data_IF_425728564989
#
_entry.id   IF_425728564989
#
_cell.length_a   1.000
_cell.length_b   1.000
_cell.length_c   1.000
_cell.angle_alpha   90.00
_cell.angle_beta   90.00
_cell.angle_gamma   90.00
#
_symmetry.space_group_name_H-M   'P 1'
#
loop_
_entity.id
_entity.type
_entity.pdbx_description
1 polymer ?
#
# COMPACT_ATOMS: atom_id res chain seq x y z
N UNK A 1 -10.67 -17.58 7.21
CA UNK A 1 -9.34 -16.35 7.29
C UNK A 1 -9.52 -16.37 8.65
N UNK A 2 -8.90 -16.92 9.95
CA UNK A 2 -8.72 -16.74 10.95
C UNK A 2 -8.76 -15.42 11.62
N UNK A 3 -7.89 -14.12 10.60
CA UNK A 3 -7.46 -13.04 11.27
C UNK A 3 -8.45 -11.64 10.76
N UNK A 4 -9.40 -12.15 9.81
CA UNK A 4 -10.22 -11.29 8.83
C UNK A 4 -11.31 -11.56 9.82
N UNK A 5 -11.62 -10.32 10.89
CA UNK A 5 -12.94 -10.40 12.11
C UNK A 5 -13.32 -9.13 11.46
N UNK A 6 -15.12 -8.72 12.40
CA UNK A 6 -15.70 -7.64 11.57
C UNK A 6 -15.42 -6.21 11.76
N UNK A 7 -14.12 -6.12 12.90
CA UNK A 7 -13.20 -5.41 12.97
C UNK A 7 -12.48 -4.44 12.23
N UNK A 8 -11.90 -5.73 11.32
CA UNK A 8 -10.66 -5.27 9.93
C UNK A 8 -12.01 -4.73 8.90
N UNK A 9 -13.35 -5.31 8.35
CA UNK A 9 -13.99 -4.34 7.86
C UNK A 9 -14.60 -3.14 8.35
N UNK A 10 -15.24 -3.07 9.55
CA UNK A 10 -16.20 -1.98 10.48
C UNK A 10 -15.23 -1.15 11.93
N UNK A 11 -14.14 -1.01 11.45
CA UNK A 11 -13.22 -0.75 13.15
C UNK A 11 -14.20 0.39 13.61
N UNK A 12 -14.56 -0.19 15.00
CA UNK A 12 -15.23 0.87 15.97
C UNK A 12 -14.44 2.09 16.48
N UNK A 13 -14.88 3.83 16.54
CA UNK A 13 -14.58 4.95 17.13
C UNK A 13 -12.84 4.82 17.91
N UNK A 14 -12.82 3.54 18.58
CA UNK A 14 -11.47 3.26 19.23
C UNK A 14 -10.89 2.62 18.30
N UNK A 15 -10.89 1.75 17.31
CA UNK A 15 -10.19 1.10 16.42
C UNK A 15 -9.74 1.49 15.21
N UNK A 16 -10.31 2.64 14.57
CA UNK A 16 -9.67 3.07 13.78
C UNK A 16 -8.61 3.71 13.57
N UNK A 17 -7.46 3.76 14.99
CA UNK A 17 -6.00 4.13 14.55
C UNK A 17 -5.10 3.21 15.04
N UNK A 18 -5.94 1.85 15.12
CA UNK A 18 -5.50 0.64 15.12
C UNK A 18 -5.17 0.10 13.61
N UNK A 19 -3.78 0.81 13.30
CA UNK A 19 -2.67 0.58 11.97
C UNK A 19 -2.94 -1.32 11.76
N UNK A 20 -2.61 -1.56 12.71
CA UNK A 20 -2.75 -3.56 12.73
C UNK A 20 -3.79 -4.40 11.94
N UNK A 21 -5.22 -3.36 12.30
CA UNK A 21 -6.03 -3.97 11.32
C UNK A 21 -6.09 -3.21 9.97
N UNK A 22 -5.35 -2.19 9.35
CA UNK A 22 -5.22 -1.81 7.70
C UNK A 22 -4.42 -2.82 7.85
N UNK A 23 -3.10 -3.22 8.27
CA UNK A 23 -2.43 -4.47 7.49
C UNK A 23 -2.95 -5.43 7.66
N UNK A 24 -4.05 -6.13 8.32
CA UNK A 24 -4.39 -7.31 8.10
C UNK A 24 -5.38 -7.11 7.03
N UNK A 25 -6.37 -6.08 6.86
CA UNK A 25 -7.41 -5.80 5.50
C UNK A 25 -6.18 -5.85 3.97
N UNK A 26 -4.98 -5.64 4.03
CA UNK A 26 -4.69 -5.68 3.02
C UNK A 26 -3.26 -6.36 3.01
N UNK A 27 -3.78 -7.29 3.46
CA UNK A 27 -2.91 -9.13 3.78
C UNK A 27 -3.28 -9.86 2.63
N UNK A 28 -1.95 -11.06 2.39
CA UNK A 28 -2.18 -12.20 1.06
C UNK A 28 -3.49 -12.82 2.08
N UNK A 29 -4.00 -12.85 3.66
CA UNK A 29 -5.12 -13.67 3.36
C UNK A 29 -6.67 -13.28 2.52
N UNK A 30 -6.27 -11.78 2.50
CA UNK A 30 -7.42 -10.92 1.94
C UNK A 30 -7.43 -11.88 0.30
N UNK A 31 -6.50 -11.53 -0.01
CA UNK A 31 -6.27 -11.81 -1.21
C UNK A 31 -7.14 -13.49 -1.56
N UNK A 32 -6.64 -14.51 -0.95
CA UNK A 32 -7.09 -15.72 -1.08
C UNK A 32 -8.29 -15.88 -0.68
N UNK A 33 -8.97 -15.76 0.43
CA UNK A 33 -10.38 -15.46 0.42
C UNK A 33 -10.72 -14.83 -0.65
N UNK A 34 -10.53 -13.45 -1.17
CA UNK A 34 -11.55 -12.99 -2.46
C UNK A 34 -11.34 -14.03 -3.71
N UNK A 35 -10.07 -14.38 -3.67
CA UNK A 35 -10.19 -15.91 -4.70
C UNK A 35 -10.86 -16.83 -4.68
N UNK A 36 -10.68 -17.51 -3.36
CA UNK A 36 -11.86 -18.59 -3.10
C UNK A 36 -13.24 -18.61 -2.86
N UNK A 37 -13.57 -17.66 -2.53
CA UNK A 37 -15.04 -16.92 -2.49
C UNK A 37 -15.41 -15.90 -3.57
N UNK A 38 -14.85 -15.81 -4.78
CA UNK A 38 -14.96 -15.25 -6.02
C UNK A 38 -16.62 -15.24 -6.73
N UNK A 39 -17.33 -16.48 -6.36
CA UNK A 39 -18.45 -16.69 -7.12
C UNK A 39 -19.65 -16.45 -6.33
N UNK A 40 -19.30 -16.58 -5.03
CA UNK A 40 -20.04 -16.49 -4.26
C UNK A 40 -20.73 -15.21 -4.07
N UNK A 41 -19.27 -14.24 -3.86
CA UNK A 41 -19.62 -12.40 -4.04
C UNK A 41 -20.03 -12.54 -5.47
N UNK A 42 -19.55 -12.53 -6.01
CA UNK A 42 -20.00 -11.76 -7.56
C UNK A 42 -21.47 -12.37 -7.62
N UNK A 43 -22.33 -13.56 -7.18
CA UNK A 43 -23.33 -13.79 -6.98
C UNK A 43 -23.86 -13.14 -5.90
N UNK A 44 -23.51 -12.77 -4.89
CA UNK A 44 -24.65 -12.17 -3.80
C UNK A 44 -24.69 -10.81 -4.16
N UNK A 45 -23.49 -9.86 -4.22
CA UNK A 45 -23.55 -8.66 -4.77
C UNK A 45 -24.25 -8.05 -6.03
N UNK A 46 -24.26 -8.99 -7.16
CA UNK A 46 -24.56 -8.70 -8.40
C UNK A 46 -23.97 -7.10 -8.71
N UNK A 47 -22.65 -6.67 -8.48
CA UNK A 47 -22.11 -5.17 -8.66
C UNK A 47 -20.98 -5.25 -8.24
N UNK A 48 -20.20 -5.85 -9.06
CA UNK A 48 -18.78 -5.82 -8.66
C UNK A 48 -17.64 -6.56 -9.74
N UNK A 49 -16.70 -6.67 -9.98
CA UNK A 49 -15.60 -7.87 -10.21
C UNK A 49 -14.55 -7.71 -8.87
N UNK A 50 -14.74 -8.82 -8.59
CA UNK A 50 -13.59 -9.05 -7.29
C UNK A 50 -12.21 -8.99 -7.90
N UNK A 51 -12.23 -9.07 -9.37
CA UNK A 51 -11.05 -8.65 -10.09
C UNK A 51 -10.49 -7.24 -9.50
N UNK A 52 -11.10 -6.20 -9.93
CA UNK A 52 -10.40 -5.06 -9.39
C UNK A 52 -10.28 -4.43 -7.89
N UNK A 53 -10.98 -5.27 -6.95
CA UNK A 53 -10.80 -5.09 -5.61
C UNK A 53 -9.42 -5.74 -5.46
N UNK A 54 -9.44 -6.92 -5.72
CA UNK A 54 -8.05 -7.86 -5.45
C UNK A 54 -6.54 -7.08 -5.88
N UNK A 55 -7.11 -6.83 -7.33
CA UNK A 55 -5.71 -6.03 -8.01
C UNK A 55 -5.61 -4.56 -7.15
N UNK A 56 -5.84 -3.91 -6.36
CA UNK A 56 -6.33 -2.79 -5.33
C UNK A 56 -5.77 -3.37 -4.35
N UNK A 57 -5.80 -4.42 -3.83
CA UNK A 57 -5.57 -4.50 -2.01
C UNK A 57 -4.14 -5.23 -2.57
N UNK A 58 -3.73 -5.65 -3.90
CA UNK A 58 -2.33 -6.26 -4.32
C UNK A 58 -1.62 -5.20 -4.30
N UNK A 59 -1.81 -4.09 -5.30
CA UNK A 59 -1.25 -2.93 -5.29
C UNK A 59 -0.43 -2.49 -3.57
N UNK A 60 -1.40 -2.25 -2.88
CA UNK A 60 -1.17 -1.60 -1.44
C UNK A 60 -0.71 -2.30 -0.53
N UNK A 61 -0.88 -3.65 -0.50
CA UNK A 61 0.20 -4.91 -0.23
C UNK A 61 1.59 -4.81 -0.49
N UNK A 62 1.52 -4.70 -1.49
CA UNK A 62 3.26 -4.34 -2.10
C UNK A 62 3.84 -3.29 -1.86
N UNK A 63 2.78 -2.04 -1.86
CA UNK A 63 3.46 -0.59 -1.37
C UNK A 63 4.03 -0.88 -0.09
N UNK A 64 3.06 -1.60 1.18
CA UNK A 64 3.41 -1.68 2.31
C UNK A 64 4.28 -2.53 2.79
N UNK A 65 4.81 -3.66 2.21
CA UNK A 65 5.55 -4.74 2.30
C UNK A 65 7.12 -3.93 2.04
N UNK A 66 7.20 -2.93 0.72
CA UNK A 66 8.12 -2.16 0.63
C UNK A 66 8.63 -0.99 1.37
N UNK A 67 7.16 -0.04 2.20
CA UNK A 67 7.64 0.37 2.50
C UNK A 67 7.56 0.25 4.41
N UNK A 68 7.78 -0.86 4.76
CA UNK A 68 7.52 -0.99 6.16
C UNK A 68 8.76 -2.53 6.57
N UNK A 69 10.24 -2.49 5.46
CA UNK A 69 10.65 -3.23 5.75
C UNK A 69 11.89 -3.23 6.63
N UNK A 70 11.99 -3.93 7.42
CA UNK A 70 12.99 -4.24 8.65
C UNK A 70 14.46 -5.27 8.80
N UNK A 71 14.61 -5.50 7.81
CA UNK A 71 15.71 -6.48 7.24
C UNK A 71 16.58 -6.19 6.20
N UNK A 72 18.09 -6.56 6.04
CA UNK A 72 18.86 -6.22 4.73
C UNK A 72 18.22 -6.91 3.91
N UNK A 73 17.58 -8.30 3.64
CA UNK A 73 17.62 -9.27 2.31
C UNK A 73 16.06 -8.38 2.22
N UNK A 74 14.95 -7.51 2.64
CA UNK A 74 14.02 -6.64 1.88
C UNK A 74 14.32 -5.25 1.59
N UNK A 75 15.52 -5.07 2.07
CA UNK A 75 15.96 -3.53 2.30
C UNK A 75 16.12 -2.90 1.04
N UNK A 76 15.65 -1.36 1.02
CA UNK A 76 15.53 -0.96 -0.31
C UNK A 76 16.84 -0.84 -1.53
N UNK A 77 17.16 -1.11 -2.54
CA UNK A 77 17.88 -1.10 -3.38
C UNK A 77 17.67 -0.26 -4.88
N UNK A 78 18.88 0.70 -5.33
CA UNK A 78 18.83 1.37 -6.11
C UNK A 78 18.06 0.91 -7.46
N UNK A 79 18.57 -0.62 -7.68
CA UNK A 79 18.01 -1.42 -8.92
C UNK A 79 17.30 -2.75 -8.69
N UNK A 80 16.48 -2.61 -7.33
CA UNK A 80 15.65 -3.57 -6.60
C UNK A 80 14.33 -3.43 -7.56
N UNK A 81 13.68 -4.29 -7.39
CA UNK A 81 11.97 -4.61 -8.19
C UNK A 81 11.04 -3.55 -7.41
N UNK A 82 11.71 -3.60 -5.91
CA UNK A 82 10.85 -2.63 -4.93
C UNK A 82 10.99 -1.51 -5.03
N UNK A 83 11.87 -0.88 -6.23
CA UNK A 83 11.69 0.92 -6.54
C UNK A 83 10.65 0.63 -7.69
N UNK A 84 10.36 -0.38 -8.36
CA UNK A 84 9.66 -0.28 -9.98
C UNK A 84 8.38 -0.18 -9.31
N UNK A 85 8.10 -1.40 -7.59
CA UNK A 85 6.81 -0.72 -7.30
C UNK A 85 6.26 0.67 -6.66
N UNK A 86 7.69 1.27 -6.39
CA UNK A 86 7.10 2.57 -5.38
C UNK A 86 6.72 3.47 -6.71
N UNK A 87 7.13 3.19 -7.73
CA UNK A 87 7.09 4.05 -9.33
C UNK A 87 5.86 3.55 -9.75
N UNK A 88 5.70 2.24 -10.00
CA UNK A 88 4.14 2.17 -10.36
C UNK A 88 3.20 2.32 -9.14
N UNK A 89 3.07 2.41 -8.00
CA UNK A 89 2.30 3.28 -7.50
C UNK A 89 2.07 4.71 -7.48
N UNK A 90 3.01 5.80 -7.86
CA UNK A 90 2.44 6.75 -8.15
C UNK A 90 2.27 7.04 -9.23
N UNK A 91 2.40 6.03 -10.45
CA UNK A 91 1.61 6.18 -11.68
C UNK A 91 0.29 5.73 -11.20
N UNK A 92 -0.17 4.98 -10.37
CA UNK A 92 -1.47 4.04 -10.33
C UNK A 92 -1.97 5.47 -9.63
N UNK A 93 -1.36 6.54 -8.72
CA UNK A 93 -2.47 7.08 -8.38
C UNK A 93 -2.44 8.70 -8.73
N UNK A 94 -1.79 9.02 -9.58
CA UNK A 94 -1.71 9.83 -11.28
C UNK A 94 -2.95 9.47 -11.56
N UNK A 95 -2.76 7.85 -12.15
CA UNK A 95 -4.05 7.63 -12.76
C UNK A 95 -5.45 7.76 -12.05
N UNK A 96 -5.67 6.95 -11.01
CA UNK A 96 -7.07 7.32 -10.13
C UNK A 96 -7.23 8.96 -9.47
N UNK A 97 -6.54 9.76 -9.34
CA UNK A 97 -6.27 11.39 -9.16
C UNK A 97 -7.24 11.44 -11.23
N UNK A 98 -6.84 11.10 -12.00
CA UNK A 98 -7.05 11.90 -13.21
C UNK A 98 -8.62 10.87 -13.36
N UNK A 99 -8.83 9.52 -13.30
CA UNK A 99 -9.91 8.83 -13.10
C UNK A 99 -10.94 9.54 -12.31
N UNK A 100 -10.66 10.47 -11.24
CA UNK A 100 -12.30 10.59 -10.62
C UNK A 100 -11.87 12.19 -10.96
N UNK A 101 -12.61 13.21 -11.56
CA UNK A 101 -13.23 14.02 -11.98
C UNK A 101 -13.96 14.92 -10.81
N UNK A 102 -14.78 14.36 -10.15
CA UNK A 102 -15.84 15.21 -9.03
C UNK A 102 -14.91 14.04 -7.49
N UNK A 103 -14.48 15.71 -6.79
CA UNK A 103 -13.51 15.19 -5.44
C UNK A 103 -14.15 14.05 -4.98
N UNK A 104 -15.33 13.26 -4.96
CA UNK A 104 -15.70 12.48 -4.49
C UNK A 104 -15.00 10.97 -4.72
N UNK A 105 -14.13 10.40 -4.01
CA UNK A 105 -13.77 8.91 -4.38
C UNK A 105 -12.44 8.93 -4.47
N UNK A 106 -11.70 10.29 -4.13
CA UNK A 106 -10.12 10.29 -3.65
C UNK A 106 -9.66 10.37 -2.87
N UNK A 107 -8.72 10.09 -2.18
CA UNK A 107 -7.85 10.53 -1.06
C UNK A 107 -8.17 12.08 -0.68
N UNK A 108 -8.02 12.33 0.21
CA UNK A 108 -7.84 13.66 0.61
C UNK A 108 -6.69 14.71 -0.04
N UNK A 109 -6.56 15.68 -0.28
CA UNK A 109 -6.22 16.71 -0.84
C UNK A 109 -4.32 16.50 -0.07
N UNK A 110 -4.13 16.77 1.05
CA UNK A 110 -3.40 16.43 2.16
C UNK A 110 -2.90 15.12 2.17
N UNK A 111 -3.55 14.25 2.08
CA UNK A 111 -3.34 12.67 2.11
C UNK A 111 -2.14 12.20 0.49
N UNK A 112 -3.26 12.69 -0.50
CA UNK A 112 -2.60 12.80 -1.38
C UNK A 112 -0.74 13.03 -1.55
N UNK A 113 -0.55 14.54 -1.33
CA UNK A 113 0.04 15.27 -1.59
C UNK A 113 1.25 14.37 -0.38
N UNK A 114 1.01 14.09 1.17
CA UNK A 114 1.75 13.83 1.74
C UNK A 114 2.32 11.90 0.82
N UNK A 115 1.45 11.78 0.43
CA UNK A 115 2.01 10.09 -0.16
C UNK A 115 2.63 10.14 -0.82
N UNK A 116 2.32 11.47 -2.16
CA UNK A 116 3.60 11.72 -3.33
C UNK A 116 5.11 11.93 -2.42
N UNK A 117 5.18 13.29 -1.64
CA UNK A 117 5.91 13.64 -0.93
C UNK A 117 7.13 12.55 -0.25
N UNK A 118 6.35 11.25 0.71
CA UNK A 118 7.13 11.09 1.01
C UNK A 118 7.22 9.51 0.12
N UNK A 119 7.20 9.55 -1.04
CA UNK A 119 7.71 8.05 -1.85
C UNK A 119 8.59 8.89 -2.46
N UNK A 120 8.75 10.03 -2.97
CA UNK A 120 9.68 10.94 -3.88
C UNK A 120 11.00 11.18 -3.04
N UNK A 121 10.47 11.67 -1.59
CA UNK A 121 11.74 11.74 -0.95
C UNK A 121 12.34 10.26 -0.82
N UNK A 122 11.88 9.32 -0.40
CA UNK A 122 12.35 7.89 -0.30
C UNK A 122 12.88 7.66 -1.72
N UNK A 123 12.63 7.36 -2.80
CA UNK A 123 13.29 7.51 -3.93
C UNK A 123 15.03 8.33 -3.72
N UNK A 124 14.96 9.80 -3.87
CA UNK A 124 15.71 10.95 -3.49
C UNK A 124 16.56 10.31 -2.60
N UNK A 125 16.36 9.76 -1.21
CA UNK A 125 17.62 9.14 -0.58
C UNK A 125 17.91 7.78 -0.85
N UNK A 126 17.07 7.00 -1.50
CA UNK A 126 17.89 5.61 -1.67
C UNK A 126 18.89 5.98 -3.07
N UNK A 127 18.79 6.93 -3.89
CA UNK A 127 20.02 7.90 -4.37
C UNK A 127 20.94 8.03 -4.10
N UNK A 128 20.73 8.97 -2.78
CA UNK A 128 21.89 10.17 -2.01
C UNK A 128 22.43 8.75 -1.36
N UNK A 129 21.98 7.86 -0.18
CA UNK A 129 22.63 6.80 0.80
C UNK A 129 23.71 6.41 0.19
N UNK A 130 23.24 5.67 -1.08
CA UNK A 130 24.67 5.00 -1.66
C UNK A 130 25.91 5.62 -2.08
N UNK A 131 25.34 6.86 -2.75
CA UNK A 131 26.18 7.63 -4.18
C UNK A 131 27.08 8.40 -2.98
N UNK A 132 26.36 8.78 -1.38
CA UNK A 132 27.59 9.83 -0.99
C UNK A 132 28.13 8.90 0.62
N UNK A 133 26.98 8.26 0.86
CA UNK A 133 27.33 7.14 2.20
C UNK A 133 27.83 5.78 2.02
N UNK A 134 28.18 5.34 0.88
CA UNK A 134 28.28 3.92 0.35
C UNK A 134 27.47 3.26 1.14
N UNK A 135 26.29 3.41 1.39
CA UNK A 135 25.65 2.36 1.66
C UNK A 135 24.93 1.37 1.13
N UNK A 136 24.55 0.06 0.98
CA UNK A 136 24.21 -0.93 0.54
C UNK A 136 22.48 -1.13 -0.41
N UNK A 137 22.26 -0.64 0.91
CA UNK A 137 20.63 -0.58 1.22
C UNK A 137 20.16 0.20 1.92
N UNK A 138 18.73 0.44 2.19
CA UNK A 138 17.94 1.49 2.83
C UNK A 138 16.95 0.48 3.59
N UNK A 139 16.76 0.44 4.89
CA UNK A 139 15.53 -0.22 5.81
C UNK A 139 14.85 0.75 5.63
N UNK A 140 13.39 0.91 5.01
CA UNK A 140 12.19 1.71 4.87
C UNK A 140 11.30 2.16 6.44
N UNK A 141 11.49 0.94 7.55
CA UNK A 141 11.04 1.26 8.46
C UNK A 141 11.77 2.21 9.62
N UNK A 142 12.75 2.38 9.51
CA UNK A 142 13.73 3.49 9.73
C UNK A 142 13.60 4.68 9.49
N UNK A 143 13.04 5.02 8.30
CA UNK A 143 12.44 6.16 7.99
C UNK A 143 11.66 7.28 8.83
N UNK A 144 12.16 8.47 9.80
CA UNK A 144 11.20 9.12 10.35
C UNK A 144 9.85 9.99 9.80
N UNK A 145 9.09 9.20 10.39
CA UNK A 145 7.27 9.29 9.51
C UNK A 145 7.55 10.41 10.77
N UNK A 146 6.91 11.98 10.46
CA UNK A 146 6.96 12.80 11.37
C UNK A 146 5.70 12.93 11.58
N UNK A 147 6.18 12.91 13.22
CA UNK A 147 4.74 12.89 14.11
C UNK A 147 4.12 14.29 14.45
#
# INVERSE_FOLDING_TARGET
>A
MPHVTMSVCQPNGFEKMRVNLAFTFFSEEVLRGLYVYQSQVEDRYHTGCTKATSAFVSVMRDLIDVMTSRYSKRGLRPDSKEVGIIRRFLEFLATWEKAMPKKTGFLSEETAKGFRVTLASMLSLLLYVPQTLGFKYLLTSFVPRRT
#
